data_IF_323057697835
#
_entry.id   IF_323057697835
#
_cell.length_a   1.000
_cell.length_b   1.000
_cell.length_c   1.000
_cell.angle_alpha   90.00
_cell.angle_beta   90.00
_cell.angle_gamma   90.00
#
_symmetry.space_group_name_H-M   'P 1'
#
loop_
_entity.id
_entity.type
_entity.pdbx_description
1 polymer ?
#
# COMPACT_ATOMS: atom_id res chain seq x y z
N UNK A 1 -15.05 40.66 -10.47
CA UNK A 1 -14.79 38.98 -9.98
C UNK A 1 -13.28 39.42 -9.37
N UNK A 2 -12.99 39.29 -8.45
CA UNK A 2 -11.84 38.97 -7.55
C UNK A 2 -11.84 37.37 -7.34
N UNK A 3 -10.43 36.67 -7.97
CA UNK A 3 -10.50 35.42 -8.09
C UNK A 3 -9.59 35.21 -6.87
N UNK A 4 -10.71 34.48 -5.52
CA UNK A 4 -9.75 34.02 -4.46
C UNK A 4 -8.52 33.17 -4.64
N UNK A 5 -7.98 33.25 -4.23
CA UNK A 5 -6.67 32.79 -4.25
C UNK A 5 -6.58 32.20 -2.84
N UNK A 6 -7.02 30.37 -3.33
CA UNK A 6 -6.84 29.15 -2.22
C UNK A 6 -5.70 29.20 -1.72
N UNK A 7 -5.07 29.95 -0.96
CA UNK A 7 -3.49 29.14 -0.58
C UNK A 7 -4.17 27.67 0.17
N UNK A 8 -3.09 26.64 -0.36
CA UNK A 8 -3.20 25.60 0.07
C UNK A 8 -1.90 25.47 1.09
N UNK A 9 -1.79 25.72 2.42
CA UNK A 9 -0.68 25.69 3.07
C UNK A 9 -0.22 24.13 3.33
N UNK A 10 1.05 23.43 2.85
CA UNK A 10 1.28 22.26 3.07
C UNK A 10 1.69 22.00 4.83
N UNK A 11 1.20 20.80 5.13
CA UNK A 11 1.66 20.32 6.61
C UNK A 11 2.92 19.52 6.66
N UNK A 12 3.89 19.27 7.63
CA UNK A 12 5.30 18.78 7.98
C UNK A 12 4.36 16.79 7.27
N UNK A 13 2.64 16.47 8.05
CA UNK A 13 2.64 15.17 6.96
C UNK A 13 2.62 14.71 6.13
N UNK A 14 1.82 16.52 5.21
CA UNK A 14 1.77 16.40 3.79
C UNK A 14 3.15 15.90 3.06
N UNK A 15 4.14 16.13 3.81
CA UNK A 15 5.72 16.09 2.76
C UNK A 15 6.00 14.35 3.46
N UNK A 16 5.59 13.99 4.70
CA UNK A 16 6.39 13.03 5.29
C UNK A 16 5.38 11.91 4.15
N UNK A 17 3.78 12.09 3.75
CA UNK A 17 2.98 11.63 3.17
C UNK A 17 3.72 11.70 1.47
N UNK A 18 4.07 12.57 1.07
CA UNK A 18 4.36 12.69 -0.41
C UNK A 18 5.46 11.61 -0.72
N UNK A 19 6.55 11.79 0.51
CA UNK A 19 7.95 11.36 0.23
C UNK A 19 7.96 9.94 0.63
N UNK A 20 6.70 9.04 1.02
CA UNK A 20 6.75 7.48 1.57
C UNK A 20 5.96 7.38 0.25
N UNK A 21 5.00 8.31 -0.55
CA UNK A 21 4.12 8.04 -1.68
C UNK A 21 5.20 7.46 -2.97
N UNK A 22 6.52 8.78 -2.69
CA UNK A 22 7.31 8.72 -3.83
C UNK A 22 8.33 8.06 -3.73
N UNK A 23 8.74 7.16 -2.69
CA UNK A 23 9.25 5.33 -2.27
C UNK A 23 8.29 4.39 -3.03
N UNK A 24 7.25 4.42 -2.51
CA UNK A 24 6.32 3.59 -3.04
C UNK A 24 6.30 3.31 -4.38
N UNK A 25 6.13 4.52 -5.01
CA UNK A 25 6.49 4.62 -6.52
C UNK A 25 7.23 4.03 -7.03
N UNK A 26 8.73 4.66 -6.55
CA UNK A 26 9.80 4.16 -7.08
C UNK A 26 10.37 2.78 -6.76
N UNK A 27 9.68 1.98 -5.78
CA UNK A 27 9.66 0.54 -5.61
C UNK A 27 8.73 -0.02 -6.86
N UNK A 28 7.22 0.06 -6.79
CA UNK A 28 6.79 0.12 -8.13
C UNK A 28 7.53 0.03 -9.53
N UNK A 29 8.11 1.17 -9.58
CA UNK A 29 8.71 1.16 -11.15
C UNK A 29 9.62 0.06 -11.33
N UNK A 30 10.16 -0.22 -10.05
CA UNK A 30 11.63 -1.35 -9.90
C UNK A 30 10.76 -2.64 -10.35
N UNK A 31 9.92 -3.05 -9.18
CA UNK A 31 8.52 -3.85 -9.60
C UNK A 31 8.22 -4.30 -11.23
N UNK A 32 7.85 -2.91 -11.78
CA UNK A 32 8.06 -3.41 -13.09
C UNK A 32 8.75 -3.45 -14.59
N UNK A 33 10.21 -3.18 -13.66
CA UNK A 33 11.30 -3.85 -14.68
C UNK A 33 11.95 -4.79 -14.00
N UNK A 34 11.15 -5.62 -13.48
CA UNK A 34 11.87 -7.41 -12.57
C UNK A 34 10.47 -7.97 -14.01
N UNK A 35 11.48 -9.17 -14.85
CA UNK A 35 10.47 -9.86 -15.36
C UNK A 35 9.67 -10.96 -14.52
N UNK A 36 8.31 -11.20 -14.33
CA UNK A 36 7.40 -11.58 -13.37
C UNK A 36 7.62 -13.05 -14.37
N UNK A 37 7.47 -13.97 -13.26
CA UNK A 37 7.75 -15.48 -13.65
C UNK A 37 6.17 -15.79 -14.17
N UNK A 38 5.49 -15.04 -13.47
CA UNK A 38 3.92 -15.47 -13.93
C UNK A 38 3.51 -14.17 -13.69
N UNK A 39 2.06 -14.13 -15.11
CA UNK A 39 1.78 -13.12 -15.93
C UNK A 39 0.52 -12.55 -14.77
N UNK A 40 0.96 -11.23 -14.04
CA UNK A 40 -0.24 -10.54 -12.80
C UNK A 40 0.46 -11.04 -11.63
N UNK A 41 1.61 -11.70 -10.78
CA UNK A 41 2.20 -11.94 -10.11
C UNK A 41 3.29 -11.08 -10.16
N UNK A 42 3.27 -10.17 -9.00
CA UNK A 42 4.34 -9.29 -8.45
C UNK A 42 4.88 -9.35 -6.95
N UNK A 43 5.77 -9.10 -6.63
CA UNK A 43 6.41 -9.58 -5.51
C UNK A 43 5.69 -8.07 -4.47
N UNK A 44 4.80 -7.30 -4.67
CA UNK A 44 4.13 -6.27 -3.73
C UNK A 44 5.20 -5.88 -2.73
N UNK A 45 6.59 -5.06 -3.26
CA UNK A 45 7.52 -4.31 -2.51
C UNK A 45 6.92 -3.01 -1.97
N UNK A 46 6.16 -2.36 -3.02
CA UNK A 46 5.68 -1.38 -2.50
C UNK A 46 4.37 -1.34 -1.42
N UNK A 47 4.21 -2.53 -0.75
CA UNK A 47 3.37 -2.65 -0.01
C UNK A 47 4.11 -2.38 1.41
N UNK A 48 5.34 -2.83 1.38
CA UNK A 48 6.32 -2.87 2.25
C UNK A 48 6.19 -1.39 2.81
N UNK A 49 6.24 -0.15 1.87
CA UNK A 49 5.95 0.97 2.28
C UNK A 49 4.70 1.44 3.53
N UNK A 50 3.67 0.86 2.76
CA UNK A 50 2.26 1.00 3.05
C UNK A 50 2.25 0.37 4.28
N UNK A 51 3.00 -0.66 4.66
CA UNK A 51 3.00 -1.60 6.39
C UNK A 51 3.98 -0.50 7.15
N UNK A 52 5.14 0.07 6.68
CA UNK A 52 5.77 0.98 7.37
C UNK A 52 4.59 2.28 7.83
N UNK A 53 4.74 2.71 6.61
CA UNK A 53 3.20 4.24 6.85
C UNK A 53 2.32 3.64 7.87
N UNK A 54 1.56 3.08 7.69
CA UNK A 54 0.53 2.18 8.46
C UNK A 54 1.04 2.14 10.06
N UNK A 55 2.00 1.65 10.30
CA UNK A 55 2.78 1.58 11.42
C UNK A 55 3.11 2.86 12.32
N UNK A 56 3.73 3.77 11.50
CA UNK A 56 4.68 4.93 12.09
C UNK A 56 3.44 6.20 11.92
N UNK A 57 2.56 6.45 10.91
CA UNK A 57 1.75 7.39 10.62
C UNK A 57 0.22 7.34 10.95
N UNK A 58 -0.22 6.27 10.61
CA UNK A 58 -1.28 5.39 11.04
C UNK A 58 -2.08 5.36 9.76
N UNK A 59 -3.33 4.85 9.81
CA UNK A 59 -4.01 4.40 8.62
C UNK A 59 -4.32 5.05 7.64
N UNK A 60 -4.48 6.65 7.84
CA UNK A 60 -5.05 7.90 7.07
C UNK A 60 -3.86 8.32 6.04
N UNK A 61 -2.68 7.95 6.81
CA UNK A 61 -1.37 8.21 5.95
C UNK A 61 -1.23 7.10 4.88
N UNK A 62 -1.18 5.91 5.67
CA UNK A 62 -1.09 4.79 4.64
C UNK A 62 -2.08 4.44 3.28
N UNK A 63 -3.43 5.12 4.02
CA UNK A 63 -4.33 4.90 2.69
C UNK A 63 -3.89 5.87 1.77
N UNK A 64 -3.37 7.34 1.67
CA UNK A 64 -2.80 8.60 0.70
C UNK A 64 -1.82 7.53 0.12
N UNK A 65 -0.86 7.31 0.90
CA UNK A 65 0.14 6.64 0.29
C UNK A 65 0.04 5.45 -0.57
N UNK A 66 -1.23 4.42 -0.06
CA UNK A 66 -1.38 3.89 -1.30
C UNK A 66 -1.96 3.95 -2.58
N UNK A 67 -2.83 4.50 -2.41
CA UNK A 67 -3.85 5.27 -3.34
C UNK A 67 -3.11 6.81 -4.36
N UNK A 68 -1.90 7.16 -3.60
CA UNK A 68 -1.25 8.06 -4.34
C UNK A 68 -0.54 6.94 -5.01
N UNK A 69 0.36 5.80 -5.11
CA UNK A 69 0.96 4.52 -6.05
C UNK A 69 0.47 4.59 -6.81
N UNK A 70 -1.09 4.04 -6.72
CA UNK A 70 -1.56 3.55 -7.83
C UNK A 70 -2.14 4.52 -8.86
N UNK A 71 -2.47 6.29 -8.35
CA UNK A 71 -2.56 6.94 -9.50
C UNK A 71 -0.93 7.34 -10.14
N UNK A 72 -0.49 7.58 -9.23
CA UNK A 72 0.80 8.03 -9.97
C UNK A 72 1.50 6.96 -10.70
N UNK A 73 1.59 5.65 -10.40
CA UNK A 73 1.80 4.55 -11.23
C UNK A 73 1.17 4.23 -12.57
N UNK A 74 -0.34 4.45 -12.46
CA UNK A 74 -1.23 4.39 -13.61
C UNK A 74 -0.94 5.60 -14.54
N UNK A 75 -0.32 6.48 -14.42
CA UNK A 75 -0.55 7.92 -14.77
C UNK A 75 1.20 7.43 -15.63
N UNK A 76 2.25 7.12 -14.68
CA UNK A 76 3.44 6.95 -15.28
C UNK A 76 3.80 5.93 -16.41
N UNK A 77 2.92 4.78 -16.26
CA UNK A 77 3.04 3.82 -17.18
C UNK A 77 2.04 3.91 -18.34
N UNK A 78 1.30 5.16 -18.18
CA UNK A 78 0.37 5.29 -19.38
C UNK A 78 -0.89 4.34 -18.95
N UNK A 79 -1.15 3.96 -18.40
CA UNK A 79 -2.23 3.08 -17.92
C UNK A 79 -3.22 3.27 -17.12
N UNK A 80 -3.52 4.33 -16.86
CA UNK A 80 -4.32 5.27 -16.44
C UNK A 80 -5.80 4.64 -17.02
N UNK A 81 -6.89 4.59 -16.34
CA UNK A 81 -8.56 4.13 -16.99
C UNK A 81 -7.98 2.51 -17.60
N UNK A 82 -7.15 2.54 -18.03
CA UNK A 82 -6.36 0.97 -18.51
C UNK A 82 -7.38 -0.36 -17.16
N UNK A 83 -7.84 -1.75 -17.69
CA UNK A 83 -7.88 -2.79 -16.71
C UNK A 83 -6.94 -2.70 -15.28
N UNK A 84 -5.54 -2.58 -16.38
CA UNK A 84 -4.65 -2.65 -14.91
C UNK A 84 -4.56 -1.95 -14.09
N UNK A 85 -5.24 -0.71 -14.03
CA UNK A 85 -5.14 0.18 -13.23
C UNK A 85 -6.70 -0.09 -12.45
N UNK A 86 -7.56 -0.33 -13.06
CA UNK A 86 -8.98 -0.90 -11.90
C UNK A 86 -8.25 -1.71 -10.92
N UNK A 87 -7.90 -3.00 -11.59
CA UNK A 87 -6.80 -4.02 -10.84
C UNK A 87 -5.47 -3.46 -9.47
N UNK A 88 -5.28 -2.71 -10.32
CA UNK A 88 -4.52 -2.17 -8.76
C UNK A 88 -5.31 -1.52 -7.96
N UNK A 89 -6.10 -0.60 -8.20
CA UNK A 89 -7.24 0.27 -7.23
C UNK A 89 -7.95 -0.85 -6.67
N UNK A 90 -8.64 -2.13 -7.18
CA UNK A 90 -9.45 -2.43 -6.42
C UNK A 90 -8.52 -3.46 -4.96
N UNK A 91 -6.92 -3.65 -5.45
CA UNK A 91 -6.39 -4.49 -4.32
C UNK A 91 -6.22 -3.63 -3.74
N UNK A 92 -5.68 -2.34 -3.77
CA UNK A 92 -5.44 -1.30 -3.00
C UNK A 92 -6.70 -1.16 -2.00
N UNK A 93 -7.88 -1.01 -2.64
CA UNK A 93 -8.63 -0.65 -1.58
C UNK A 93 -9.49 -1.84 -0.71
N UNK A 94 -9.15 -2.84 -1.55
CA UNK A 94 -9.34 -3.76 -0.70
C UNK A 94 -8.12 -4.65 0.85
N UNK A 95 -6.99 -4.29 0.34
CA UNK A 95 -5.99 -4.44 1.33
C UNK A 95 -5.96 -3.20 2.25
N UNK A 96 -6.15 -2.00 1.80
CA UNK A 96 -6.16 -1.31 2.73
C UNK A 96 -7.83 -1.39 3.87
N UNK A 97 -8.77 -1.83 3.46
CA UNK A 97 -9.97 -1.81 4.24
C UNK A 97 -9.60 -3.22 4.86
N UNK A 98 -9.04 -4.65 4.91
CA UNK A 98 -8.34 -5.33 6.06
C UNK A 98 -7.37 -5.36 6.77
N UNK A 99 -6.95 -4.04 6.16
CA UNK A 99 -5.59 -3.46 7.28
C UNK A 99 -6.14 -2.19 8.13
N UNK A 100 -7.35 -1.66 7.68
CA UNK A 100 -8.01 -0.84 8.20
C UNK A 100 -9.00 -1.51 9.81
N UNK A 101 -8.98 -2.96 9.25
CA UNK A 101 -10.12 -3.96 10.25
C UNK A 101 -9.14 -4.76 11.08
N UNK A 102 -7.80 -4.79 10.67
CA UNK A 102 -6.92 -5.40 11.93
C UNK A 102 -6.50 -4.41 12.96
N UNK A 103 -6.31 -3.41 12.89
CA UNK A 103 -6.65 -2.46 14.01
C UNK A 103 -7.34 -2.55 14.82
N UNK A 104 -8.48 -2.94 14.63
CA UNK A 104 -9.29 -3.12 15.83
C UNK A 104 -9.36 -4.41 16.64
N UNK A 105 -8.50 -4.96 15.99
CA UNK A 105 -8.00 -6.49 17.13
C UNK A 105 -6.64 -6.33 17.87
N UNK A 106 -6.79 -7.20 18.92
CA UNK A 106 -5.54 -7.01 20.11
C UNK A 106 -3.90 -7.68 19.27
N UNK A 107 -2.96 -6.24 19.01
CA UNK A 107 -2.14 -6.31 18.13
C UNK A 107 -0.86 -7.86 18.87
N UNK A 108 -1.43 -8.66 19.53
CA UNK A 108 -0.40 -10.04 20.16
C UNK A 108 -1.03 -10.83 19.03
N UNK A 109 -2.15 -10.88 18.26
CA UNK A 109 -2.39 -11.61 17.07
C UNK A 109 -1.91 -11.08 15.53
N UNK A 110 -1.87 -9.49 15.40
CA UNK A 110 -1.84 -8.49 14.19
C UNK A 110 -0.40 -8.28 14.64
N UNK A 111 1.09 -8.71 14.34
CA UNK A 111 1.92 -8.00 13.51
C UNK A 111 2.10 -8.22 12.12
N UNK A 112 3.26 -7.04 12.04
CA UNK A 112 3.77 -6.63 10.51
C UNK A 112 3.63 -8.06 9.29
N UNK A 113 3.89 -9.04 9.95
CA UNK A 113 3.65 -10.47 8.92
C UNK A 113 2.32 -10.99 8.79
N UNK A 114 1.57 -10.73 9.54
CA UNK A 114 0.02 -11.32 9.71
C UNK A 114 -1.03 -10.34 8.79
N UNK A 115 -0.41 -8.97 9.11
CA UNK A 115 -0.85 -7.70 8.35
C UNK A 115 -0.80 -7.79 7.14
N UNK A 116 0.91 -8.00 6.54
CA UNK A 116 1.25 -8.32 5.24
C UNK A 116 0.58 -9.34 4.79
N UNK A 117 0.15 -10.54 5.09
CA UNK A 117 -0.20 -11.45 4.35
C UNK A 117 -1.61 -11.43 4.32
N UNK A 118 -2.48 -10.79 5.29
CA UNK A 118 -3.71 -10.64 5.19
C UNK A 118 -4.34 -9.41 4.14
N UNK A 119 -3.18 -8.55 4.04
CA UNK A 119 -3.34 -7.45 2.92
C UNK A 119 -3.26 -8.06 1.63
N UNK A 120 -2.27 -8.78 1.90
CA UNK A 120 -1.87 -9.47 0.18
C UNK A 120 -3.01 -10.08 -0.22
N UNK A 121 -3.43 -11.11 0.05
CA UNK A 121 -4.51 -12.16 0.17
C UNK A 121 -6.04 -10.97 0.02
N UNK A 122 -5.89 -9.81 1.06
CA UNK A 122 -6.98 -9.10 -0.06
C UNK A 122 -7.00 -7.97 -1.06
N UNK A 123 -5.87 -7.85 -1.34
CA UNK A 123 -5.31 -7.22 -2.15
C UNK A 123 -5.38 -8.40 -3.60
N UNK A 124 -5.11 -9.70 -3.75
CA UNK A 124 -5.47 -10.89 -4.84
C UNK A 124 -6.82 -10.59 -5.24
N UNK A 125 -7.50 -10.68 -3.57
CA UNK A 125 -8.97 -11.14 -3.80
C UNK A 125 -9.66 -9.62 -4.28
N UNK A 126 -9.32 -8.72 -4.00
CA UNK A 126 -10.02 -7.26 -4.98
C UNK A 126 -9.94 -7.35 -6.47
N UNK A 127 -8.81 -7.59 -6.85
CA UNK A 127 -8.31 -7.93 -8.33
C UNK A 127 -9.27 -9.03 -8.74
N UNK A 128 -9.11 -10.18 -8.31
CA UNK A 128 -9.86 -11.58 -8.68
C UNK A 128 -11.30 -10.84 -8.91
N UNK A 129 -11.86 -10.21 -8.11
CA UNK A 129 -13.01 -9.51 -8.12
C UNK A 129 -13.47 -9.03 -9.58
N UNK A 130 -12.42 -8.22 -9.83
CA UNK A 130 -12.08 -7.76 -10.89
C UNK A 130 -12.25 -8.40 -12.65
N UNK A 131 -11.32 -9.00 -12.22
CA UNK A 131 -11.26 -10.31 -13.17
C UNK A 131 -12.81 -11.06 -13.50
N UNK A 132 -12.92 -11.31 -12.14
CA UNK A 132 -14.53 -11.97 -12.49
C UNK A 132 -15.66 -11.38 -13.28
N UNK A 133 -15.65 -9.96 -12.94
CA UNK A 133 -16.92 -9.60 -13.47
C UNK A 133 -16.26 -8.83 -14.86
N UNK A 134 -15.16 -8.35 -14.86
CA UNK A 134 -14.99 -8.25 -16.25
C UNK A 134 -14.32 -8.50 -17.43
N UNK A 135 -12.74 -9.35 -16.66
CA UNK A 135 -12.49 -9.65 -17.69
C UNK A 135 -12.51 -11.43 -18.40
N UNK A 136 -12.50 -12.17 -17.31
CA UNK A 136 -12.57 -13.87 -17.64
C UNK A 136 -13.92 -14.50 -17.31
N UNK A 137 -14.50 -15.47 -17.70
CA UNK A 137 -15.22 -16.47 -17.11
C UNK A 137 -14.97 -16.99 -15.68
N UNK A 138 -16.02 -17.38 -15.31
CA UNK A 138 -15.76 -18.15 -14.13
C UNK A 138 -14.45 -19.47 -14.23
N UNK A 139 -14.96 -20.15 -15.27
CA UNK A 139 -14.32 -21.21 -15.26
C UNK A 139 -12.37 -21.27 -15.24
N UNK A 140 -11.76 -20.03 -15.84
CA UNK A 140 -10.55 -19.88 -16.15
C UNK A 140 -9.84 -19.51 -14.56
N UNK A 141 -10.68 -18.43 -14.22
CA UNK A 141 -10.28 -18.58 -13.00
C UNK A 141 -9.83 -19.20 -11.63
N UNK A 142 -10.69 -20.48 -11.56
CA UNK A 142 -10.16 -21.57 -10.77
C UNK A 142 -8.99 -22.27 -10.62
N UNK A 143 -8.64 -22.41 -11.67
CA UNK A 143 -6.81 -22.86 -12.03
C UNK A 143 -6.05 -21.67 -11.63
N UNK A 144 -6.46 -20.51 -11.65
CA UNK A 144 -5.22 -19.18 -11.40
C UNK A 144 -5.27 -19.19 -9.51
N UNK A 145 -6.68 -19.56 -8.65
CA UNK A 145 -6.64 -19.50 -7.39
C UNK A 145 -5.53 -20.26 -6.44
N UNK A 146 -4.90 -21.50 -6.94
CA UNK A 146 -4.22 -21.71 -6.28
C UNK A 146 -2.38 -21.41 -6.35
N UNK A 147 -2.31 -21.19 -7.32
CA UNK A 147 -1.16 -20.30 -8.03
C UNK A 147 -0.85 -18.91 -7.55
N UNK A 148 -1.99 -17.81 -8.00
CA UNK A 148 -2.19 -16.53 -6.51
C UNK A 148 -2.11 -17.03 -5.42
N UNK A 149 -2.59 -17.74 -4.26
CA UNK A 149 -2.47 -18.37 -3.17
C UNK A 149 -1.41 -17.99 -2.65
N UNK A 150 -0.60 -19.22 -3.35
CA UNK A 150 0.60 -19.72 -3.21
C UNK A 150 1.77 -18.60 -3.19
N UNK A 151 1.94 -17.63 -4.18
CA UNK A 151 2.49 -16.85 -4.27
C UNK A 151 2.00 -15.47 -3.52
N UNK A 152 1.06 -15.44 -2.69
CA UNK A 152 0.92 -14.77 -1.99
C UNK A 152 1.01 -14.52 -0.59
N UNK A 153 0.83 -15.98 -0.16
CA UNK A 153 1.78 -16.30 1.09
C UNK A 153 3.45 -16.13 0.93
N UNK A 154 4.12 -16.56 -0.12
CA UNK A 154 5.52 -16.38 0.08
C UNK A 154 5.72 -14.83 -0.19
N UNK A 155 4.86 -13.83 -0.67
CA UNK A 155 5.35 -12.61 -0.47
C UNK A 155 5.30 -12.28 0.36
N UNK A 156 3.82 -12.23 0.32
CA UNK A 156 3.08 -11.59 2.00
C UNK A 156 4.34 -11.62 3.18
N UNK A 157 4.61 -12.82 2.88
CA UNK A 157 5.60 -13.28 4.20
C UNK A 157 6.55 -12.97 4.17
N UNK A 158 7.47 -12.72 3.00
CA UNK A 158 8.44 -11.84 3.03
C UNK A 158 8.38 -10.60 2.89
N UNK A 159 7.63 -9.87 2.46
CA UNK A 159 7.14 -8.36 2.87
C UNK A 159 6.63 -8.06 4.28
N UNK A 160 6.08 -8.99 4.71
CA UNK A 160 6.02 -9.06 6.20
C UNK A 160 7.42 -8.89 7.42
N UNK A 161 7.90 -9.86 7.02
CA UNK A 161 9.64 -10.25 7.38
C UNK A 161 10.21 -8.83 7.26
N UNK A 162 10.26 -8.11 5.56
CA UNK A 162 11.43 -7.50 5.38
C UNK A 162 10.34 -6.10 6.44
N UNK A 163 9.46 -5.90 6.26
CA UNK A 163 8.75 -4.45 7.21
C UNK A 163 9.24 -5.13 8.55
N UNK A 164 8.80 -5.71 9.22
CA UNK A 164 9.01 -5.75 10.68
C UNK A 164 10.90 -5.25 10.76
N UNK A 165 11.40 -5.98 10.44
CA UNK A 165 12.97 -5.58 9.93
C UNK A 165 13.22 -4.07 10.15
N UNK A 166 13.03 -3.57 8.91
CA UNK A 166 13.15 -2.23 9.09
C UNK A 166 12.14 -1.52 10.42
N UNK A 167 11.05 -1.75 10.81
CA UNK A 167 10.57 -1.27 11.99
C UNK A 167 11.22 -1.25 13.38
N UNK A 168 11.56 -2.01 13.91
CA UNK A 168 12.82 -2.73 14.27
C UNK A 168 14.08 -1.68 14.56
N UNK A 169 14.75 -1.45 13.27
CA UNK A 169 15.52 -0.65 13.03
C UNK A 169 15.83 0.93 12.91
N UNK A 170 14.10 1.04 12.85
CA UNK A 170 13.80 2.33 13.55
C UNK A 170 13.65 3.17 14.75
N UNK A 171 14.39 3.71 15.18
CA UNK A 171 13.71 4.71 16.34
C UNK A 171 12.31 4.88 16.51
N UNK A 172 12.36 3.97 17.76
CA UNK A 172 10.86 4.87 17.97
C UNK A 172 10.43 6.34 17.85
N UNK A 173 9.38 6.68 17.45
CA UNK A 173 8.82 8.28 17.52
C UNK A 173 9.07 8.57 18.92
N UNK A 174 9.93 9.76 19.16
CA UNK A 174 10.85 10.33 20.11
C UNK A 174 9.23 11.11 20.60
N UNK A 175 8.87 10.71 22.21
CA UNK A 175 7.49 11.33 22.37
C UNK A 175 7.78 12.95 22.62
N UNK A 176 8.92 13.40 21.88
CA UNK A 176 9.69 14.97 22.18
C UNK A 176 8.89 15.61 21.25
N UNK A 177 8.47 14.65 19.96
CA UNK A 177 7.86 15.76 18.63
C UNK A 177 7.27 16.79 19.33
N UNK A 178 6.59 17.18 20.45
CA UNK A 178 5.50 17.75 20.78
C UNK A 178 5.92 18.74 21.81
N UNK A 179 7.40 18.87 21.88
CA UNK A 179 8.18 19.77 22.69
C UNK A 179 8.69 20.94 21.40
N UNK A 180 9.19 20.45 20.98
CA UNK A 180 9.63 21.40 19.74
C UNK A 180 8.49 22.11 19.17
N UNK A 181 6.81 22.00 18.87
CA UNK A 181 6.13 22.76 18.75
C UNK A 181 5.98 23.99 19.81
N UNK A 182 5.84 23.49 21.34
CA UNK A 182 5.55 24.48 22.29
C UNK A 182 6.89 25.37 22.16
N UNK A 183 8.00 25.35 21.87
CA UNK A 183 9.57 26.10 22.03
C UNK A 183 8.99 26.94 20.84
N UNK A 184 8.79 27.13 19.77
CA UNK A 184 8.75 27.83 18.61
C UNK A 184 7.19 29.10 18.79
N UNK A 185 6.50 28.83 19.52
CA UNK A 185 5.56 29.68 19.91
C UNK A 185 5.55 30.60 21.41
N UNK A 186 7.08 30.55 22.01
CA UNK A 186 7.51 31.57 22.97
C UNK A 186 8.52 32.51 21.98
#
# INVERSE_FOLDING_TARGET
MTASIIRLDTTAEDHHIAKMAAVALGLTVLENAIPSPLPGVKPGLANIVTLIVLARYGWRAAAWVSLLRVLAGSLLFGNFLAPGFFLSLSGAVCSLAVLALSLHFPQRWFGPVTDSILAAFAHIAGQMTVVYFWLIPLAGISYLIPIFATATLVFGTVNGLIAASFMDEMPSPSPNGEEIGKKIEK
#
